data_IF_278275658238
#
_entry.id   IF_278275658238
#
_cell.length_a   1.000
_cell.length_b   1.000
_cell.length_c   1.000
_cell.angle_alpha   90.00
_cell.angle_beta   90.00
_cell.angle_gamma   90.00
#
_symmetry.space_group_name_H-M   'P 1'
#
loop_
_entity.id
_entity.type
_entity.pdbx_description
1 polymer ?
#
# COMPACT_ATOMS: atom_id res chain seq x y z
N UNK A 1 -26.38 3.53 -12.83
CA UNK A 1 -26.17 3.66 -11.61
C UNK A 1 -24.65 5.19 -12.26
N UNK A 2 -25.25 6.35 -11.56
CA UNK A 2 -24.47 7.45 -12.27
C UNK A 2 -23.73 7.66 -10.45
N UNK A 3 -22.44 7.95 -10.98
CA UNK A 3 -21.46 7.65 -9.99
C UNK A 3 -20.91 9.03 -10.16
N UNK A 4 -21.04 10.08 -8.79
CA UNK A 4 -20.61 11.19 -8.43
C UNK A 4 -18.98 11.09 -8.33
N UNK A 5 -18.23 12.52 -8.85
CA UNK A 5 -17.05 12.55 -8.58
C UNK A 5 -16.63 12.82 -7.22
N UNK A 6 -15.78 11.75 -6.56
CA UNK A 6 -15.33 11.78 -5.40
C UNK A 6 -14.23 12.43 -5.32
N UNK A 7 -13.33 13.12 -4.24
CA UNK A 7 -11.84 13.42 -4.10
C UNK A 7 -11.24 12.37 -3.14
N UNK A 8 -10.30 11.70 -3.77
CA UNK A 8 -9.30 10.46 -2.53
C UNK A 8 -9.45 10.94 -1.64
N UNK A 9 -9.31 12.18 -0.80
CA UNK A 9 -8.90 12.79 0.55
C UNK A 9 -10.50 12.49 1.01
N UNK A 10 -11.78 12.25 0.63
CA UNK A 10 -13.00 12.12 1.16
C UNK A 10 -12.90 10.36 1.91
N UNK A 11 -11.84 9.43 1.53
CA UNK A 11 -11.42 8.56 1.82
C UNK A 11 -10.68 8.34 2.57
N UNK A 12 -8.71 8.90 2.47
CA UNK A 12 -7.97 8.60 2.91
C UNK A 12 -7.56 9.90 4.02
N UNK A 13 -8.26 10.97 4.21
CA UNK A 13 -8.30 11.99 5.18
C UNK A 13 -7.15 12.36 5.08
N UNK A 14 -6.05 12.79 4.36
CA UNK A 14 -4.92 13.15 3.90
C UNK A 14 -3.52 12.36 4.15
N UNK A 15 -3.93 11.26 4.33
CA UNK A 15 -3.03 9.89 4.66
C UNK A 15 -2.82 8.82 3.03
N UNK A 16 -2.70 10.23 2.42
CA UNK A 16 -1.99 9.98 1.05
C UNK A 16 -0.43 10.31 0.78
N UNK A 17 0.42 9.15 0.59
CA UNK A 17 1.96 9.49 0.24
C UNK A 17 2.29 9.50 -0.94
N UNK A 18 2.61 10.10 -1.96
CA UNK A 18 3.65 10.09 -2.86
C UNK A 18 4.57 9.78 -3.33
N UNK A 19 4.88 8.89 -4.59
CA UNK A 19 5.80 8.16 -5.34
C UNK A 19 7.30 8.62 -4.55
N UNK A 20 7.46 10.06 -4.20
CA UNK A 20 8.74 10.39 -4.07
C UNK A 20 8.66 10.50 -2.66
N UNK A 21 7.87 9.74 -1.59
CA UNK A 21 8.05 9.73 0.25
C UNK A 21 7.48 10.85 0.27
N UNK A 22 6.75 11.70 0.09
CA UNK A 22 6.26 12.76 0.77
C UNK A 22 4.60 12.90 0.83
N UNK A 23 4.29 12.77 2.20
CA UNK A 23 2.66 12.88 2.64
C UNK A 23 2.15 13.76 2.45
N UNK A 24 0.93 14.36 2.10
CA UNK A 24 0.09 15.48 1.84
C UNK A 24 -0.16 15.59 3.41
N UNK A 25 -0.25 14.77 4.55
CA UNK A 25 -0.67 15.18 5.40
C UNK A 25 0.90 15.95 6.45
N UNK A 26 0.95 17.01 6.22
CA UNK A 26 2.25 17.80 6.99
C UNK A 26 2.22 17.19 8.35
N UNK A 27 1.44 16.80 9.30
CA UNK A 27 1.82 16.05 10.77
C UNK A 27 3.16 15.19 10.54
N UNK A 28 2.83 13.98 9.06
CA UNK A 28 4.02 13.29 8.80
C UNK A 28 5.12 13.64 8.28
N UNK A 29 6.06 12.46 8.88
CA UNK A 29 8.00 13.13 8.00
C UNK A 29 7.63 13.01 6.61
N UNK A 30 8.74 13.71 5.95
CA UNK A 30 8.92 13.78 4.78
C UNK A 30 10.52 12.79 4.08
N UNK A 31 10.16 12.75 2.70
CA UNK A 31 11.37 11.99 2.36
C UNK A 31 12.77 13.02 2.97
N UNK A 32 12.83 13.85 2.94
CA UNK A 32 13.77 15.26 3.22
C UNK A 32 14.21 15.13 4.47
N UNK A 33 13.32 15.37 5.40
CA UNK A 33 12.97 15.23 6.66
C UNK A 33 14.34 13.62 7.15
N UNK A 34 13.50 12.36 6.33
CA UNK A 34 13.81 11.21 7.08
C UNK A 34 15.39 10.86 6.02
N UNK A 35 15.48 11.49 5.44
CA UNK A 35 16.76 11.32 4.50
C UNK A 35 18.13 11.15 5.04
N UNK A 36 18.59 12.36 6.15
CA UNK A 36 19.37 12.28 7.17
C UNK A 36 19.45 11.27 7.79
N UNK A 37 18.59 11.13 8.27
CA UNK A 37 18.16 10.54 9.77
C UNK A 37 18.53 8.67 9.67
N UNK A 38 18.33 8.54 8.21
CA UNK A 38 18.75 6.81 7.93
C UNK A 38 19.54 7.32 6.72
N UNK A 39 20.37 8.14 6.86
CA UNK A 39 21.59 7.93 5.89
C UNK A 39 22.08 7.65 4.47
N UNK A 40 20.42 8.31 3.88
CA UNK A 40 20.17 7.92 2.47
C UNK A 40 20.69 9.10 1.40
N UNK A 41 21.46 8.33 0.38
CA UNK A 41 22.02 9.50 -0.73
C UNK A 41 21.12 9.92 -1.47
N UNK A 42 20.17 9.62 -2.14
CA UNK A 42 19.01 10.05 -2.88
C UNK A 42 18.00 9.24 -2.87
N UNK A 43 16.57 9.38 -3.22
CA UNK A 43 15.47 8.99 -3.18
C UNK A 43 15.24 7.51 -3.60
N UNK A 44 15.07 6.41 -2.86
CA UNK A 44 14.81 4.98 -3.45
C UNK A 44 13.59 4.80 -3.89
N UNK A 45 14.32 3.81 -4.96
CA UNK A 45 12.98 3.28 -5.80
C UNK A 45 11.60 2.29 -4.99
N UNK A 46 10.66 2.74 -5.21
CA UNK A 46 9.96 1.57 -5.14
C UNK A 46 10.02 0.04 -4.43
N UNK A 47 10.82 -0.57 -4.65
CA UNK A 47 11.36 -2.10 -4.90
C UNK A 47 12.68 -1.59 -3.87
N UNK A 48 12.96 -0.78 -3.71
CA UNK A 48 14.89 -0.68 -2.99
C UNK A 48 14.37 -1.60 -1.39
N UNK A 49 14.89 -1.47 -0.95
CA UNK A 49 15.11 -1.65 0.59
C UNK A 49 15.04 -0.33 1.65
N UNK A 50 15.74 0.49 1.30
CA UNK A 50 15.62 2.02 1.79
C UNK A 50 14.37 2.39 1.07
N UNK A 51 13.45 2.20 0.38
CA UNK A 51 11.90 2.58 0.44
C UNK A 51 11.01 2.28 1.46
N UNK A 52 11.21 0.61 1.81
CA UNK A 52 10.02 -0.09 2.65
C UNK A 52 10.77 0.78 4.09
N UNK A 53 12.39 0.97 4.20
CA UNK A 53 12.69 1.97 5.59
C UNK A 53 11.95 3.18 5.56
N UNK A 54 11.98 4.11 4.77
CA UNK A 54 11.28 5.14 5.01
C UNK A 54 10.23 5.20 5.18
N UNK A 55 9.20 4.34 4.27
CA UNK A 55 7.70 4.09 4.61
C UNK A 55 7.67 4.00 5.80
N UNK A 56 8.46 2.97 6.76
CA UNK A 56 8.09 2.58 7.82
C UNK A 56 8.25 3.53 9.08
N UNK A 57 9.31 4.40 8.80
CA UNK A 57 9.19 5.30 9.84
C UNK A 57 7.83 6.90 9.59
N UNK A 58 7.47 6.83 8.18
CA UNK A 58 6.67 7.31 8.07
C UNK A 58 4.71 6.71 9.12
N UNK A 59 4.71 5.49 8.46
CA UNK A 59 3.60 4.55 9.25
C UNK A 59 3.62 4.76 10.63
N UNK A 60 5.39 4.49 11.32
CA UNK A 60 5.06 4.74 12.74
C UNK A 60 4.83 6.01 13.41
N UNK A 61 5.07 7.32 12.62
CA UNK A 61 4.42 8.42 12.61
C UNK A 61 3.46 8.54 12.88
N UNK A 62 2.17 7.78 12.06
CA UNK A 62 1.03 7.88 11.97
C UNK A 62 0.02 7.24 12.95
N UNK A 63 0.42 6.56 13.49
CA UNK A 63 -0.34 5.79 14.56
C UNK A 63 0.52 4.49 15.34
N UNK A 64 0.26 4.39 16.43
CA UNK A 64 0.49 3.00 16.80
C UNK A 64 -0.51 1.41 16.48
N UNK A 65 0.29 1.00 15.89
CA UNK A 65 -0.27 -0.34 14.89
C UNK A 65 0.39 -1.17 15.18
N UNK A 66 -0.38 -2.66 15.12
CA UNK A 66 -0.39 -3.97 15.36
C UNK A 66 0.51 -4.66 13.94
N UNK A 67 -0.34 -4.54 12.81
CA UNK A 67 -0.22 -4.84 11.52
C UNK A 67 -0.72 -4.02 10.44
N UNK A 68 -0.32 -4.78 9.52
CA UNK A 68 -0.48 -3.98 8.12
C UNK A 68 -1.01 -4.97 7.19
N UNK A 69 -2.13 -3.86 6.36
CA UNK A 69 -2.54 -4.81 5.37
C UNK A 69 -2.30 -3.68 4.29
N UNK A 70 -1.80 -4.61 3.34
CA UNK A 70 -1.62 -3.90 1.80
C UNK A 70 -2.38 -4.61 0.56
N UNK A 71 -2.81 -3.44 0.02
CA UNK A 71 -3.82 -3.66 -1.08
C UNK A 71 -2.43 -3.34 -2.48
N UNK A 72 -2.77 -3.88 -3.33
CA UNK A 72 -2.09 -3.51 -4.77
C UNK A 72 -2.62 -4.39 -6.13
N UNK A 73 -1.84 -3.74 -7.47
CA UNK A 73 -2.13 -5.00 -8.49
C UNK A 73 -0.78 -5.67 -9.06
N UNK A 74 0.08 -4.81 -8.91
CA UNK A 74 1.34 -4.93 -9.45
C UNK A 74 2.59 -6.36 -8.94
N UNK A 75 1.97 -7.41 -9.21
CA UNK A 75 3.06 -8.53 -8.51
C UNK A 75 4.29 -8.26 -8.07
N UNK A 76 5.25 -7.99 -9.34
CA UNK A 76 6.58 -7.83 -8.88
C UNK A 76 6.63 -6.40 -7.98
N UNK A 77 6.98 -5.32 -8.24
CA UNK A 77 6.78 -4.19 -7.42
C UNK A 77 6.54 -4.12 -6.22
N UNK A 78 4.77 -4.72 -5.88
CA UNK A 78 3.99 -4.51 -4.78
C UNK A 78 4.63 -5.86 -3.95
N UNK A 79 4.82 -7.29 -4.27
CA UNK A 79 5.05 -8.35 -3.46
C UNK A 79 6.79 -7.86 -2.95
N UNK A 80 7.40 -7.03 -4.15
CA UNK A 80 8.77 -6.58 -3.32
C UNK A 80 8.37 -5.56 -2.19
N UNK A 81 7.79 -5.03 -2.40
CA UNK A 81 7.76 -3.64 -0.91
C UNK A 81 6.87 -4.65 -0.08
N UNK A 82 6.20 -5.81 0.08
CA UNK A 82 5.39 -6.60 1.07
C UNK A 82 6.88 -6.96 1.91
N UNK A 83 7.39 -7.70 0.75
CA UNK A 83 8.33 -8.52 1.14
C UNK A 83 9.60 -7.66 2.42
N UNK A 84 9.92 -6.30 1.70
CA UNK A 84 10.72 -5.94 2.04
C UNK A 84 10.33 -5.14 3.67
N UNK A 85 8.69 -5.02 4.00
CA UNK A 85 8.00 -4.20 5.15
C UNK A 85 8.65 -5.75 5.91
N UNK A 86 8.37 -7.25 5.31
CA UNK A 86 8.14 -8.43 6.44
C UNK A 86 9.78 -8.61 7.09
N UNK A 87 10.82 -8.34 6.32
CA UNK A 87 12.08 -8.57 6.12
C UNK A 87 12.47 -7.37 7.36
N UNK A 88 11.69 -6.40 7.37
CA UNK A 88 12.01 -4.84 8.78
C UNK A 88 11.26 -5.84 9.90
N UNK A 89 10.75 -7.16 9.97
CA UNK A 89 9.80 -7.34 11.43
C UNK A 89 8.62 -6.90 11.09
N UNK A 90 7.79 -6.40 10.52
CA UNK A 90 6.30 -6.16 10.56
C UNK A 90 5.65 -7.23 10.48
N UNK A 91 4.20 -7.46 11.01
CA UNK A 91 3.15 -8.16 11.04
C UNK A 91 2.52 -7.54 9.57
N UNK A 92 2.77 -8.13 8.22
CA UNK A 92 2.03 -8.07 7.04
C UNK A 92 1.62 -9.18 6.21
N UNK A 93 0.03 -8.44 5.68
CA UNK A 93 -0.80 -9.07 5.02
C UNK A 93 -0.99 -8.38 3.83
N UNK A 94 -0.36 -9.51 2.73
CA UNK A 94 -0.32 -9.00 1.12
C UNK A 94 -1.75 -9.17 0.40
N UNK A 95 -2.23 -8.15 -0.19
CA UNK A 95 -3.25 -9.28 -1.39
C UNK A 95 -2.96 -8.18 -2.54
N UNK A 96 -2.55 -9.10 -3.65
CA UNK A 96 -2.09 -8.54 -4.88
C UNK A 96 -3.26 -8.97 -5.61
N UNK A 97 -3.83 -7.85 -6.08
CA UNK A 97 -4.96 -8.15 -7.52
C UNK A 97 -4.71 -7.85 -8.94
N UNK A 98 -4.63 -9.25 -9.72
CA UNK A 98 -4.32 -8.70 -11.02
C UNK A 98 -5.41 -9.32 -11.71
N UNK A 99 -6.42 -8.76 -12.59
CA UNK A 99 -7.70 -9.20 -13.00
C UNK A 99 -6.89 -9.59 -14.38
N UNK A 100 -6.04 -9.83 -14.95
CA UNK A 100 -5.31 -10.10 -16.33
C UNK A 100 -5.17 -11.50 -16.05
N UNK A 101 -4.66 -11.61 -14.65
CA UNK A 101 -3.76 -12.97 -14.08
C UNK A 101 -4.58 -14.00 -13.77
N UNK A 102 -4.05 -15.14 -14.36
CA UNK A 102 -5.08 -16.50 -14.40
C UNK A 102 -4.03 -17.65 -13.36
N UNK A 103 -4.17 -17.76 -11.89
CA UNK A 103 -3.71 -17.98 -10.94
C UNK A 103 -1.61 -18.43 -11.13
N UNK A 104 -1.64 -17.78 -10.12
CA UNK A 104 -0.58 -18.67 -8.76
C UNK A 104 -0.98 -18.56 -7.29
N UNK A 105 -0.24 -19.29 -6.96
CA UNK A 105 -0.40 -19.51 -5.27
C UNK A 105 0.58 -19.13 -4.92
N UNK A 106 0.45 -18.31 -4.16
CA UNK A 106 1.63 -17.50 -3.43
C UNK A 106 2.24 -18.56 -2.45
N UNK A 107 3.45 -18.21 -3.04
CA UNK A 107 4.92 -18.81 -1.84
C UNK A 107 5.37 -18.57 -0.36
N UNK A 108 4.07 -17.66 -0.86
CA UNK A 108 4.40 -16.88 0.62
C UNK A 108 3.22 -16.59 1.76
N UNK A 109 3.26 -17.16 2.62
CA UNK A 109 2.26 -17.20 3.27
C UNK A 109 1.14 -16.29 4.07
N UNK A 110 1.78 -14.95 4.28
CA UNK A 110 1.29 -13.51 4.29
C UNK A 110 1.23 -12.64 3.06
N UNK A 111 0.80 -13.35 1.60
CA UNK A 111 0.48 -13.45 0.92
C UNK A 111 -0.51 -13.47 -0.04
N UNK A 112 -1.57 -13.27 -0.64
CA UNK A 112 -2.98 -13.89 -1.54
C UNK A 112 -2.76 -12.92 -3.00
N UNK A 113 -2.46 -13.71 -3.88
CA UNK A 113 -2.70 -13.49 -5.21
C UNK A 113 -4.30 -13.53 -5.66
N UNK A 114 -4.85 -12.88 -5.88
CA UNK A 114 -6.11 -13.03 -7.09
C UNK A 114 -6.32 -12.12 -8.14
N UNK A 115 -7.68 -12.20 -8.70
CA UNK A 115 -8.11 -11.79 -9.81
C UNK A 115 -9.21 -11.10 -9.53
N UNK A 116 -9.50 -10.51 -8.74
CA UNK A 116 -10.99 -10.00 -8.71
C UNK A 116 -11.20 -9.06 -7.72
N UNK A 117 -11.02 -7.70 -7.48
CA UNK A 117 -11.40 -6.42 -6.48
C UNK A 117 -12.39 -6.99 -5.43
N UNK A 118 -13.42 -7.23 -6.22
CA UNK A 118 -14.91 -7.53 -5.25
C UNK A 118 -14.44 -8.90 -4.10
N UNK A 119 -13.02 -9.66 -4.24
CA UNK A 119 -13.26 -10.61 -3.45
C UNK A 119 -11.82 -9.81 -2.37
N UNK A 120 -11.71 -8.48 -2.44
CA UNK A 120 -10.53 -8.50 -1.36
C UNK A 120 -11.09 -8.45 0.30
N UNK A 121 -12.45 -8.07 0.48
CA UNK A 121 -13.14 -8.53 1.60
C UNK A 121 -13.11 -9.54 2.50
N UNK A 122 -13.20 -10.86 1.57
CA UNK A 122 -13.04 -12.11 1.44
C UNK A 122 -11.71 -12.63 2.54
N UNK A 123 -10.66 -11.84 2.05
CA UNK A 123 -9.25 -12.01 2.63
C UNK A 123 -8.56 -11.35 3.73
N UNK A 124 -9.62 -9.79 4.04
CA UNK A 124 -8.86 -9.29 4.76
C UNK A 124 -9.59 -8.61 5.95
N UNK A 125 -10.76 -9.16 5.98
CA UNK A 125 -11.97 -8.55 6.98
C UNK A 125 -11.65 -9.00 8.40
N UNK A 126 -10.87 -10.91 8.36
CA UNK A 126 -10.16 -11.11 9.68
C UNK A 126 -9.12 -9.89 9.86
N UNK A 127 -8.43 -9.80 9.06
CA UNK A 127 -7.36 -9.03 9.27
C UNK A 127 -6.76 -7.47 9.83
N UNK A 128 -8.36 -6.67 9.75
CA UNK A 128 -8.49 -5.29 10.09
C UNK A 128 -9.12 -5.35 11.12
N UNK A 129 -8.35 -4.40 12.21
CA UNK A 129 -8.54 -4.04 13.48
C UNK A 129 -8.40 -2.37 13.30
N UNK A 130 -8.70 -1.96 14.74
CA UNK A 130 -8.62 -0.33 14.87
C UNK A 130 -6.71 -0.10 15.42
N UNK A 131 -6.10 -1.40 15.17
CA UNK A 131 -4.83 -1.24 15.16
C UNK A 131 -4.21 -1.45 13.91
N UNK A 132 -4.59 -1.59 13.05
CA UNK A 132 -4.50 -2.02 11.51
C UNK A 132 -4.01 -1.12 10.50
N UNK A 133 -2.89 -0.49 9.86
CA UNK A 133 -2.73 0.19 8.80
C UNK A 133 -3.14 -0.35 7.62
N UNK A 134 -3.95 0.32 6.73
CA UNK A 134 -4.13 -0.26 5.29
C UNK A 134 -3.18 0.78 4.24
N UNK A 135 -2.37 -0.20 3.57
CA UNK A 135 -1.68 0.63 2.46
C UNK A 135 -2.18 0.10 0.85
N UNK A 136 -2.92 1.05 0.79
CA UNK A 136 -3.62 0.62 -0.89
C UNK A 136 -2.38 1.61 -1.99
N UNK A 137 -2.07 0.66 -2.50
CA UNK A 137 -1.43 1.32 -3.86
C UNK A 137 -2.33 2.21 -4.61
N UNK A 138 -2.42 3.27 -5.05
CA UNK A 138 -3.80 4.06 -5.91
C UNK A 138 -3.04 3.95 -7.35
N UNK A 139 -2.39 3.79 -7.94
CA UNK A 139 -1.82 2.78 -9.20
C UNK A 139 -2.68 2.32 -9.66
N UNK A 140 -3.76 2.71 -10.85
CA UNK A 140 -4.71 2.21 -11.08
C UNK A 140 -5.52 1.05 -10.48
N UNK A 141 -5.30 1.12 -9.12
CA UNK A 141 -6.00 0.23 -8.21
C UNK A 141 -6.90 0.78 -7.55
N UNK A 142 -8.12 0.40 -7.43
CA UNK A 142 -9.55 0.81 -6.52
C UNK A 142 -9.99 2.18 -6.76
N UNK A 143 -9.48 3.00 -6.71
CA UNK A 143 -10.21 4.12 -6.90
C UNK A 143 -10.07 5.42 -8.52
N UNK A 144 -10.75 4.77 -9.70
CA UNK A 144 -10.54 4.95 -11.33
C UNK A 144 -10.45 6.44 -11.33
N UNK A 145 -9.63 6.78 -11.25
CA UNK A 145 -9.09 8.00 -12.55
C UNK A 145 -8.85 7.82 -13.82
N UNK A 146 -9.90 7.47 -14.30
CA UNK A 146 -9.92 7.16 -15.85
C UNK A 146 -9.01 5.97 -16.35
N UNK A 147 -8.40 5.08 -15.37
CA UNK A 147 -7.44 4.09 -15.60
C UNK A 147 -8.62 2.97 -16.41
N UNK A 148 -8.20 2.12 -17.31
CA UNK A 148 -8.62 0.79 -17.86
C UNK A 148 -9.30 -0.22 -17.07
N UNK A 149 -9.60 -0.02 -16.02
CA UNK A 149 -10.59 -0.66 -15.13
C UNK A 149 -12.17 -0.16 -15.34
N UNK A 150 -12.81 -1.01 -16.04
CA UNK A 150 -13.99 -0.35 -16.12
C UNK A 150 -15.21 -0.47 -15.76
N UNK A 151 -15.17 -1.06 -14.48
CA UNK A 151 -15.85 -1.55 -13.52
C UNK A 151 -15.72 -1.03 -12.06
N UNK A 152 -16.72 -0.54 -11.18
CA UNK A 152 -16.87 -0.26 -9.70
C UNK A 152 -16.06 -1.59 -9.06
N UNK A 153 -15.55 -1.21 -7.90
CA UNK A 153 -15.00 -2.42 -6.58
C UNK A 153 -16.74 -2.38 -6.03
#
# INVERSE_FOLDING_TARGET
MMFEKGILNDIFRDYIIFRELNPVKKSLPNFETLKDKLELQALPRKKDKEYALVISEILKSAMDFSNIVYLGDTFLSDLTVIKNLEELGFDIFGVITDEEETNFESPYPYVVFNNSWAKIKDFVSDKISDKTIVIVDIDKTAIGAHGRNHLPI
#
